data_IF_791910993559
#
_entry.id   IF_791910993559
#
_cell.length_a   1.000
_cell.length_b   1.000
_cell.length_c   1.000
_cell.angle_alpha   90.00
_cell.angle_beta   90.00
_cell.angle_gamma   90.00
#
_symmetry.space_group_name_H-M   'P 1'
#
loop_
_entity.id
_entity.type
_entity.pdbx_description
1 polymer ?
#
# COMPACT_ATOMS: atom_id res chain seq x y z
N UNK A 1 15.01 20.30 -2.07
CA UNK A 1 14.53 18.94 -2.61
C UNK A 1 13.36 19.18 -2.95
N UNK A 2 12.75 20.36 -4.24
CA UNK A 2 11.83 20.44 -4.30
C UNK A 2 10.71 19.99 -5.86
N UNK A 3 11.05 18.58 -6.02
CA UNK A 3 10.66 17.24 -6.50
C UNK A 3 9.32 16.77 -5.93
N UNK A 4 8.73 16.74 -4.59
CA UNK A 4 7.83 15.36 -3.59
C UNK A 4 6.71 16.78 -3.84
N UNK A 5 5.73 16.62 -4.13
CA UNK A 5 4.24 17.12 -3.61
C UNK A 5 3.59 16.09 -3.23
N UNK A 6 2.67 16.63 -2.27
CA UNK A 6 2.70 15.62 -0.93
C UNK A 6 0.64 15.72 -1.24
N UNK A 7 0.08 14.94 -1.23
CA UNK A 7 -1.57 15.13 -1.24
C UNK A 7 -1.75 14.02 0.09
N UNK A 8 -2.91 14.69 0.90
CA UNK A 8 -3.76 13.69 1.88
C UNK A 8 -4.51 13.45 1.55
N UNK A 9 -5.61 11.85 1.43
CA UNK A 9 -6.56 11.35 1.73
C UNK A 9 -7.53 11.37 3.09
N UNK A 10 -8.68 11.80 3.08
CA UNK A 10 -9.25 11.74 4.06
C UNK A 10 -10.42 10.61 3.95
N UNK A 11 -10.74 10.30 2.82
CA UNK A 11 -11.56 9.49 2.67
C UNK A 11 -11.44 8.44 1.00
N UNK A 12 -12.34 7.40 1.32
CA UNK A 12 -12.15 6.33 0.42
C UNK A 12 -12.33 6.50 -0.97
N UNK A 13 -13.29 7.54 -1.50
CA UNK A 13 -13.89 8.18 -2.06
C UNK A 13 -12.49 9.23 -2.92
N UNK A 14 -11.56 9.27 -2.19
CA UNK A 14 -10.43 10.02 -3.25
C UNK A 14 -9.40 9.50 -3.40
N UNK A 15 -9.37 7.81 -3.41
CA UNK A 15 -8.54 7.21 -4.27
C UNK A 15 -9.09 7.04 -5.67
N UNK A 16 -10.28 6.99 -5.63
CA UNK A 16 -10.85 7.28 -7.04
C UNK A 16 -10.29 8.37 -8.26
N UNK A 17 -10.25 9.81 -7.47
CA UNK A 17 -9.62 10.78 -8.12
C UNK A 17 -8.03 10.83 -8.17
N UNK A 18 -7.31 10.31 -7.55
CA UNK A 18 -5.92 9.50 -7.33
C UNK A 18 -5.76 8.62 -8.45
N UNK A 19 -6.19 7.74 -8.47
CA UNK A 19 -6.64 7.10 -9.87
C UNK A 19 -6.94 7.80 -11.32
N UNK A 20 -7.70 8.11 -11.18
CA UNK A 20 -7.72 9.00 -12.70
C UNK A 20 -6.46 10.03 -12.75
N UNK A 21 -6.10 10.92 -12.10
CA UNK A 21 -4.93 11.58 -12.11
C UNK A 21 -3.73 10.89 -12.42
N UNK A 22 -3.53 9.68 -11.64
CA UNK A 22 -2.35 8.78 -11.51
C UNK A 22 -2.35 8.17 -13.12
N UNK A 23 -3.19 7.47 -13.48
CA UNK A 23 -3.36 6.84 -14.67
C UNK A 23 -3.63 7.94 -16.11
N UNK A 24 -3.84 8.97 -15.64
CA UNK A 24 -3.47 10.21 -17.00
C UNK A 24 -2.10 10.47 -16.55
N UNK A 25 -1.69 10.90 -15.53
CA UNK A 25 -0.24 11.76 -15.15
C UNK A 25 -0.08 12.88 -16.05
N UNK A 26 -1.06 13.89 -16.47
CA UNK A 26 -1.10 14.90 -17.10
C UNK A 26 -0.96 16.00 -16.13
N UNK A 27 0.73 16.68 -16.62
CA UNK A 27 0.79 17.79 -15.98
C UNK A 27 -0.51 18.96 -15.74
N UNK A 28 -0.88 18.90 -16.42
CA UNK A 28 -2.06 20.02 -16.82
C UNK A 28 -2.95 19.80 -15.42
N UNK A 29 -3.71 18.49 -15.23
CA UNK A 29 -4.37 17.97 -14.46
C UNK A 29 -4.02 17.94 -13.24
N UNK A 30 -2.14 17.58 -13.04
CA UNK A 30 -1.66 17.97 -11.83
C UNK A 30 -1.72 19.02 -11.41
N UNK A 31 -0.99 20.26 -11.98
CA UNK A 31 -1.67 21.87 -11.65
C UNK A 31 -2.46 22.05 -11.13
N UNK A 32 -3.50 21.74 -11.92
CA UNK A 32 -5.24 21.89 -11.71
C UNK A 32 -5.52 21.35 -10.11
N UNK A 33 -4.88 20.24 -9.44
CA UNK A 33 -5.22 19.46 -8.44
C UNK A 33 -4.46 20.36 -7.73
N UNK A 34 -3.34 20.38 -7.65
CA UNK A 34 -2.49 20.94 -6.45
C UNK A 34 -2.38 22.59 -6.44
N UNK A 35 -2.83 23.20 -7.25
CA UNK A 35 -2.94 24.53 -7.18
C UNK A 35 -1.47 25.33 -7.48
N UNK A 36 -0.59 24.28 -7.79
CA UNK A 36 0.95 24.87 -8.76
C UNK A 36 1.11 24.27 -9.82
N UNK A 37 2.36 24.91 -10.11
CA UNK A 37 2.52 24.41 -11.98
C UNK A 37 3.37 23.10 -11.45
N UNK A 38 2.62 22.50 -12.60
CA UNK A 38 3.68 20.50 -12.64
C UNK A 38 4.13 20.85 -14.54
N UNK A 39 5.26 20.65 -14.75
CA UNK A 39 5.67 21.19 -15.62
C UNK A 39 5.71 20.05 -16.32
N UNK A 40 6.29 18.99 -15.59
CA UNK A 40 6.27 17.68 -16.80
C UNK A 40 5.48 16.20 -15.91
N UNK A 41 4.81 14.94 -16.37
CA UNK A 41 4.59 13.98 -15.64
C UNK A 41 5.42 13.95 -14.35
N UNK A 42 4.98 13.21 -13.47
CA UNK A 42 5.53 12.08 -12.49
C UNK A 42 6.07 11.18 -13.27
N UNK A 43 7.34 10.73 -12.66
CA UNK A 43 8.50 9.47 -12.64
C UNK A 43 7.67 8.61 -12.18
N UNK A 44 7.16 8.86 -10.93
CA UNK A 44 7.03 8.32 -9.51
C UNK A 44 6.08 8.82 -8.50
N UNK A 45 5.01 7.63 -8.11
CA UNK A 45 3.81 8.07 -7.45
C UNK A 45 4.31 7.29 -6.24
N UNK A 46 4.17 7.96 -4.92
CA UNK A 46 4.10 6.74 -3.63
C UNK A 46 2.74 6.88 -2.99
N UNK A 47 2.48 6.02 -2.39
CA UNK A 47 1.03 5.60 -1.29
C UNK A 47 1.48 5.17 0.09
N UNK A 48 1.58 6.38 0.61
CA UNK A 48 1.69 6.54 2.06
C UNK A 48 0.96 6.36 2.97
N UNK A 49 0.26 5.53 3.77
CA UNK A 49 0.60 4.19 3.84
C UNK A 49 -0.59 3.61 3.19
N UNK A 50 -0.50 2.45 2.58
CA UNK A 50 -1.30 1.81 1.93
C UNK A 50 -2.14 1.06 3.32
N UNK A 51 -1.58 0.84 4.55
CA UNK A 51 -2.40 0.26 5.37
C UNK A 51 -3.32 0.88 6.13
N UNK A 52 -3.03 1.93 6.03
CA UNK A 52 -4.43 3.18 6.60
C UNK A 52 -5.53 2.82 5.86
N UNK A 53 -5.35 3.13 4.14
CA UNK A 53 -6.26 3.39 3.07
C UNK A 53 -7.39 1.73 3.18
N UNK A 54 -7.23 0.82 4.05
CA UNK A 54 -8.12 -0.39 4.36
C UNK A 54 -8.93 0.08 5.11
N UNK A 55 -8.91 1.25 6.04
CA UNK A 55 -9.73 1.44 7.59
C UNK A 55 -11.01 3.04 6.45
N UNK A 56 -9.98 3.25 6.03
CA UNK A 56 -11.33 4.44 4.53
C UNK A 56 -11.71 3.40 3.86
N UNK A 57 -11.76 2.53 3.35
CA UNK A 57 -12.49 1.16 2.45
C UNK A 57 -13.44 0.42 3.68
N UNK A 58 -12.93 0.48 4.53
CA UNK A 58 -13.97 -0.39 5.64
C UNK A 58 -15.08 0.71 6.22
N UNK A 59 -14.85 2.42 6.33
CA UNK A 59 -15.61 3.29 6.74
C UNK A 59 -16.27 3.17 5.15
N UNK A 60 -16.00 3.16 4.43
CA UNK A 60 -17.04 3.62 3.10
C UNK A 60 -18.38 2.85 3.16
N UNK A 61 -17.93 0.91 3.08
CA UNK A 61 -18.59 0.03 3.32
C UNK A 61 -19.94 -0.30 4.44
N UNK A 62 -19.04 0.40 5.50
CA UNK A 62 -20.08 0.68 6.63
C UNK A 62 -20.61 2.23 6.49
N UNK A 63 -20.77 2.99 5.65
CA UNK A 63 -21.03 4.07 5.08
C UNK A 63 -22.91 3.82 4.59
N UNK A 64 -22.64 2.71 3.91
CA UNK A 64 -22.90 2.56 2.78
C UNK A 64 -24.51 1.44 3.45
N UNK A 65 -24.41 0.56 4.46
CA UNK A 65 -25.13 -0.34 5.47
C UNK A 65 -26.01 0.37 6.53
N UNK A 66 -27.47 0.50 5.88
CA UNK A 66 -27.88 1.01 6.98
C UNK A 66 -28.34 0.36 8.09
N UNK A 67 -27.95 -0.56 8.39
CA UNK A 67 -28.29 -1.62 9.54
C UNK A 67 -26.68 -0.50 10.61
N UNK A 68 -25.25 -0.11 10.07
CA UNK A 68 -24.43 0.38 10.63
C UNK A 68 -24.14 1.98 10.52
N UNK A 69 -25.42 2.82 10.04
CA UNK A 69 -25.71 3.98 10.82
C UNK A 69 -26.23 4.37 11.96
N UNK A 70 -25.60 5.71 12.23
CA UNK A 70 -25.51 6.19 13.70
C UNK A 70 -24.76 5.16 14.85
N UNK A 71 -23.75 4.11 14.45
CA UNK A 71 -22.92 3.36 15.57
C UNK A 71 -21.59 4.43 16.42
N UNK A 72 -21.59 5.50 16.00
CA UNK A 72 -20.32 6.33 16.89
C UNK A 72 -19.11 5.69 16.68
N UNK A 73 -18.55 6.21 17.41
CA UNK A 73 -17.01 5.38 17.97
C UNK A 73 -17.04 3.90 18.02
N UNK A 74 -17.99 3.34 18.40
CA UNK A 74 -17.95 1.83 19.03
C UNK A 74 -18.39 1.20 17.34
N UNK A 75 -18.11 1.32 16.13
CA UNK A 75 -18.55 1.08 15.14
C UNK A 75 -17.39 -0.40 14.88
N UNK A 76 -16.63 -0.60 15.38
CA UNK A 76 -15.58 -2.25 15.46
C UNK A 76 -16.66 -2.82 15.65
N UNK A 77 -17.64 -2.62 16.95
CA UNK A 77 -18.15 -4.06 17.21
C UNK A 77 -19.65 -4.41 16.59
N UNK A 78 -19.81 -3.75 15.39
CA UNK A 78 -20.40 -4.25 14.08
C UNK A 78 -20.16 -4.81 12.78
N UNK A 79 -19.05 -4.56 12.82
CA UNK A 79 -18.60 -5.06 11.44
C UNK A 79 -19.00 -6.66 10.95
N UNK A 80 -19.63 -7.10 10.29
CA UNK A 80 -19.66 -8.20 10.04
C UNK A 80 -18.40 -9.14 9.10
N UNK A 81 -18.73 -10.48 9.12
CA UNK A 81 -17.76 -11.10 8.53
C UNK A 81 -17.25 -11.08 6.89
N UNK A 82 -18.85 -10.27 6.45
CA UNK A 82 -19.46 -10.22 5.08
C UNK A 82 -18.34 -8.37 4.46
N UNK A 83 -18.13 -7.86 5.32
CA UNK A 83 -17.91 -6.31 5.08
C UNK A 83 -15.98 -6.50 5.12
N UNK A 84 -15.40 -7.53 5.80
CA UNK A 84 -14.16 -8.28 5.65
C UNK A 84 -13.59 -8.90 4.60
N UNK A 85 -14.80 -9.36 3.90
CA UNK A 85 -14.67 -9.89 2.65
C UNK A 85 -14.72 -9.11 1.20
N UNK A 86 -15.76 -8.19 1.54
CA UNK A 86 -15.75 -6.73 0.66
C UNK A 86 -14.56 -5.93 0.53
N UNK A 87 -13.91 -5.52 1.99
CA UNK A 87 -12.81 -5.09 1.92
C UNK A 87 -11.59 -5.41 1.07
N UNK A 88 -11.76 -7.18 1.51
CA UNK A 88 -10.46 -7.56 0.62
C UNK A 88 -10.37 -7.88 -1.15
N UNK A 89 -12.00 -7.67 -1.54
CA UNK A 89 -12.15 -7.76 -2.86
C UNK A 89 -11.57 -6.03 -3.30
N UNK A 90 -12.38 -4.86 -2.88
CA UNK A 90 -11.66 -3.51 -2.99
C UNK A 90 -10.38 -3.43 -2.73
N UNK A 91 -9.66 -4.01 -1.88
CA UNK A 91 -8.37 -3.92 -1.79
C UNK A 91 -7.33 -4.84 -2.61
N UNK A 92 -8.06 -5.78 -3.72
CA UNK A 92 -7.60 -6.03 -4.83
C UNK A 92 -7.68 -5.26 -5.55
N UNK A 93 -8.91 -5.19 -6.04
CA UNK A 93 -9.28 -4.49 -7.73
C UNK A 93 -8.61 -3.01 -7.53
N UNK A 94 -8.54 -2.19 -6.35
CA UNK A 94 -7.92 -0.79 -6.01
C UNK A 94 -5.92 -1.22 -6.28
N UNK A 95 -5.30 -2.12 -6.11
CA UNK A 95 -4.15 -2.48 -6.47
C UNK A 95 -4.17 -3.02 -7.75
N UNK A 96 -5.24 -3.77 -8.48
CA UNK A 96 -4.70 -4.10 -10.03
C UNK A 96 -5.21 -2.82 -10.86
N UNK A 97 -6.01 -2.02 -10.52
CA UNK A 97 -6.32 -0.95 -11.10
C UNK A 97 -4.90 0.50 -11.25
N UNK A 98 -4.27 0.63 -10.04
CA UNK A 98 -3.23 1.39 -10.15
C UNK A 98 -1.91 0.69 -10.97
N UNK A 99 -1.42 -0.68 -10.30
CA UNK A 99 -0.75 -1.75 -11.34
C UNK A 99 -0.98 -1.22 -13.11
N UNK A 100 -1.86 -0.81 -13.71
CA UNK A 100 -2.31 -0.90 -14.87
C UNK A 100 -1.56 0.29 -15.54
N UNK A 101 -1.73 1.74 -14.49
CA UNK A 101 -0.78 2.79 -14.64
C UNK A 101 0.66 2.60 -15.02
N UNK A 102 0.94 3.83 -16.34
CA UNK A 102 2.14 3.72 -17.15
C UNK A 102 2.96 3.88 -15.88
N UNK A 103 2.78 4.53 -14.86
CA UNK A 103 4.31 5.59 -13.59
C UNK A 103 4.40 4.39 -12.50
N UNK A 104 5.22 4.46 -12.53
CA UNK A 104 6.20 3.77 -11.56
C UNK A 104 5.74 4.33 -9.27
N UNK A 105 5.06 3.00 -9.31
CA UNK A 105 4.75 3.21 -8.05
C UNK A 105 5.06 2.17 -6.78
N UNK A 106 5.32 3.09 -5.89
CA UNK A 106 5.88 2.58 -4.25
C UNK A 106 4.54 2.69 -3.34
N UNK A 107 4.68 1.53 -2.81
CA UNK A 107 3.02 1.32 -1.96
C UNK A 107 4.12 0.82 -0.60
N UNK A 108 3.86 1.93 0.48
CA UNK A 108 4.80 1.73 1.86
C UNK A 108 3.23 0.97 2.48
N UNK A 109 3.79 0.26 3.74
CA UNK A 109 2.53 -0.73 4.35
C UNK A 109 3.41 -0.82 5.81
N UNK A 110 3.06 -0.91 6.87
CA UNK A 110 3.22 -1.21 8.13
C UNK A 110 3.24 -2.96 8.19
N UNK A 111 4.02 -2.95 8.78
CA UNK A 111 3.91 -4.49 9.19
C UNK A 111 3.48 -5.30 10.32
N UNK A 112 3.59 -6.52 9.72
CA UNK A 112 2.33 -6.90 11.45
C UNK A 112 3.18 -8.85 11.01
N UNK A 113 2.92 -9.29 12.23
CA UNK A 113 2.87 -10.71 12.68
C UNK A 113 1.98 -11.24 13.09
N UNK A 114 1.59 -12.47 12.07
CA UNK A 114 0.30 -12.91 12.21
C UNK A 114 0.34 -14.56 12.08
N UNK A 115 -0.38 -15.49 12.45
CA UNK A 115 -0.18 -16.78 13.01
C UNK A 115 -1.07 -17.68 12.36
N UNK A 116 -0.77 -18.37 11.21
CA UNK A 116 -1.33 -19.62 10.77
C UNK A 116 -2.42 -20.35 11.76
N UNK A 117 -3.47 -20.28 11.62
CA UNK A 117 -4.28 -21.08 12.77
C UNK A 117 -4.29 -22.74 12.59
N UNK A 118 -3.96 -23.01 11.68
CA UNK A 118 -3.63 -24.48 11.47
C UNK A 118 -2.30 -25.44 11.38
N UNK A 119 -1.11 -24.40 10.88
CA UNK A 119 0.13 -24.98 10.99
C UNK A 119 0.30 -24.27 12.32
N UNK A 120 0.18 -23.47 12.92
CA UNK A 120 0.81 -22.52 13.94
C UNK A 120 2.06 -21.86 14.04
N UNK A 121 2.38 -21.97 12.24
CA UNK A 121 3.63 -20.88 12.08
C UNK A 121 3.23 -19.62 11.93
N UNK A 122 4.32 -18.81 12.47
CA UNK A 122 4.03 -17.55 12.52
C UNK A 122 4.80 -17.11 11.31
N UNK A 123 4.18 -16.16 10.51
CA UNK A 123 5.00 -14.97 9.52
C UNK A 123 4.69 -13.36 9.60
N UNK A 124 5.11 -13.20 8.79
CA UNK A 124 5.35 -11.43 8.65
C UNK A 124 4.92 -11.38 7.39
N UNK A 125 3.96 -10.00 7.50
CA UNK A 125 4.01 -9.43 6.14
C UNK A 125 3.13 -7.72 6.30
N UNK A 126 2.58 -7.12 4.82
CA UNK A 126 2.00 -6.01 5.47
C UNK A 126 0.84 -6.15 6.32
N UNK A 127 0.77 -5.13 7.43
CA UNK A 127 -0.20 -4.76 7.88
C UNK A 127 -1.63 -4.68 7.38
N UNK A 128 -2.31 -5.44 6.73
CA UNK A 128 -3.44 -5.61 5.84
C UNK A 128 -4.38 -6.63 6.14
N UNK A 129 -5.60 -6.05 6.06
CA UNK A 129 -6.55 -7.93 6.80
C UNK A 129 -7.03 -8.71 5.74
N UNK A 130 -6.82 -9.89 6.19
CA UNK A 130 -7.13 -11.27 5.67
C UNK A 130 -5.90 -12.14 4.80
N UNK A 131 -6.55 -12.69 3.91
CA UNK A 131 -5.80 -13.07 2.98
C UNK A 131 -4.79 -12.44 2.05
N UNK A 132 -5.25 -11.02 2.37
CA UNK A 132 -3.91 -10.01 1.46
C UNK A 132 -2.73 -9.81 1.92
N UNK A 133 -2.73 -10.14 3.23
CA UNK A 133 -1.11 -10.51 3.59
C UNK A 133 -0.33 -11.12 2.76
N UNK A 134 -0.85 -11.99 2.32
CA UNK A 134 0.08 -13.22 1.93
C UNK A 134 -0.16 -13.15 0.10
N UNK A 135 -1.03 -13.07 -0.35
CA UNK A 135 -1.47 -12.23 -2.04
C UNK A 135 -1.15 -11.02 -1.97
N UNK A 136 -0.99 -10.09 -1.26
CA UNK A 136 -0.54 -8.81 -1.59
C UNK A 136 1.12 -8.46 -2.48
N UNK A 137 2.13 -9.12 -1.48
CA UNK A 137 3.55 -9.40 -2.46
C UNK A 137 3.42 -10.07 -4.00
N UNK A 138 2.55 -11.01 -4.11
CA UNK A 138 2.36 -11.00 -5.22
C UNK A 138 1.83 -10.17 -6.56
N UNK A 139 1.48 -9.46 -6.51
CA UNK A 139 1.01 -8.35 -7.17
C UNK A 139 1.99 -7.30 -7.64
N UNK A 140 3.41 -7.05 -6.82
CA UNK A 140 3.88 -6.01 -7.28
C UNK A 140 5.57 -7.05 -7.57
N UNK A 141 6.19 -6.14 -8.69
CA UNK A 141 7.71 -6.66 -9.36
C UNK A 141 8.30 -6.87 -7.91
N UNK A 142 8.60 -5.91 -7.36
CA UNK A 142 9.46 -5.80 -6.08
C UNK A 142 8.98 -5.86 -4.48
N UNK A 143 9.20 -6.57 -3.72
CA UNK A 143 8.79 -6.39 -2.28
C UNK A 143 10.15 -6.61 -1.39
N UNK A 144 9.72 -5.74 -1.11
CA UNK A 144 10.96 -4.96 0.26
C UNK A 144 10.31 -5.02 1.15
N UNK A 145 11.36 -5.98 2.47
CA UNK A 145 11.08 -5.44 4.04
C UNK A 145 12.24 -4.29 4.40
N UNK A 146 11.84 -3.37 5.41
CA UNK A 146 12.78 -3.05 6.00
C UNK A 146 12.75 -3.12 7.50
N UNK A 147 14.35 -2.93 7.88
CA UNK A 147 14.23 -3.14 9.25
C UNK A 147 15.90 -2.58 9.64
N UNK A 148 15.61 -2.12 11.65
CA UNK A 148 16.89 -2.02 11.87
C UNK A 148 17.92 -2.95 12.14
N UNK A 149 19.26 -3.18 12.27
CA UNK A 149 19.63 -4.22 12.50
C UNK A 149 20.27 -3.53 14.04
N UNK A 150 20.79 -4.68 15.07
CA UNK A 150 21.10 -4.89 15.98
C UNK A 150 22.53 -3.75 16.60
N UNK A 151 22.94 -2.85 15.29
CA UNK A 151 23.81 -2.17 15.70
C UNK A 151 23.14 -0.39 15.09
N UNK A 152 21.47 -0.64 15.10
CA UNK A 152 20.84 0.64 14.62
C UNK A 152 21.19 1.08 13.24
N UNK A 153 21.49 0.54 12.39
CA UNK A 153 21.60 0.71 10.85
C UNK A 153 20.11 0.84 10.27
N UNK A 154 19.23 1.52 9.21
CA UNK A 154 18.76 1.04 8.61
C UNK A 154 19.22 0.09 7.24
N UNK A 155 18.32 -0.96 7.28
CA UNK A 155 18.50 -2.48 6.96
C UNK A 155 17.17 -2.58 5.44
N UNK A 156 17.55 -2.91 4.03
CA UNK A 156 16.91 -3.50 3.63
C UNK A 156 17.12 -5.15 2.65
N UNK A 157 15.84 -5.60 2.93
CA UNK A 157 16.50 -6.82 1.81
C UNK A 157 14.74 -7.16 1.01
N UNK A 158 14.95 -7.15 -0.32
CA UNK A 158 14.04 -7.85 -1.46
C UNK A 158 14.11 -9.42 -1.57
N UNK A 159 14.69 -10.08 -0.56
CA UNK A 159 14.96 -10.98 -0.64
C UNK A 159 14.06 -12.12 0.83
N UNK A 160 13.29 -13.25 0.54
CA UNK A 160 12.71 -13.79 1.57
C UNK A 160 13.67 -14.21 2.74
N UNK A 161 13.65 -13.35 4.04
CA UNK A 161 13.84 -13.76 4.91
C UNK A 161 13.13 -13.71 6.41
N UNK A 162 13.47 -15.56 7.07
CA UNK A 162 12.86 -15.83 8.24
C UNK A 162 11.37 -16.01 7.48
N UNK A 163 10.51 -15.38 8.54
CA UNK A 163 9.20 -15.15 8.19
C UNK A 163 8.64 -13.78 7.44
N UNK A 164 9.46 -13.32 6.91
CA UNK A 164 9.31 -11.87 5.97
C UNK A 164 9.21 -12.48 4.52
N UNK A 165 8.07 -11.97 3.84
CA UNK A 165 8.59 -12.00 2.40
C UNK A 165 9.27 -11.02 1.43
N UNK A 166 10.29 -11.37 0.72
CA UNK A 166 10.69 -10.65 -0.08
C UNK A 166 10.53 -11.13 -1.75
N UNK A 167 10.65 -10.22 -2.15
CA UNK A 167 10.80 -10.65 -3.85
C UNK A 167 11.26 -9.65 -5.03
N UNK A 168 12.29 -10.10 -5.77
CA UNK A 168 12.30 -9.27 -6.87
C UNK A 168 12.35 -10.14 -8.31
N UNK A 169 12.32 -8.82 -9.44
CA UNK A 169 11.61 -9.83 -11.06
C UNK A 169 12.96 -8.99 -11.61
N UNK A 170 13.63 -8.04 -10.66
CA UNK A 170 14.89 -7.30 -11.18
C UNK A 170 16.44 -7.61 -11.15
N UNK A 171 16.26 -9.23 -10.68
CA UNK A 171 17.90 -10.05 -10.82
C UNK A 171 17.54 -11.06 -9.19
N UNK A 172 19.02 -11.23 -8.57
CA UNK A 172 18.69 -11.89 -7.43
C UNK A 172 19.04 -10.89 -6.05
N UNK A 173 17.82 -11.98 -5.75
CA UNK A 173 17.40 -11.24 -4.26
C UNK A 173 18.49 -10.60 -2.73
N UNK A 174 18.48 -9.70 -2.73
CA UNK A 174 20.03 -8.90 -1.79
C UNK A 174 19.50 -8.33 -0.42
N UNK A 175 20.07 -8.19 0.35
CA UNK A 175 19.94 -7.87 1.40
C UNK A 175 21.25 -5.98 1.41
N UNK A 176 20.62 -5.47 1.71
CA UNK A 176 21.57 -4.02 1.74
C UNK A 176 21.38 -2.97 3.22
N UNK A 177 22.17 -2.52 3.18
CA UNK A 177 22.44 -1.63 4.67
C UNK A 177 22.67 0.10 4.19
N UNK A 178 21.72 0.91 4.44
CA UNK A 178 21.64 2.06 4.54
C UNK A 178 20.97 2.55 3.03
N UNK A 179 20.37 1.51 2.39
CA UNK A 179 19.83 1.39 0.65
C UNK A 179 19.57 2.49 0.28
N UNK A 180 20.13 3.11 -0.74
CA UNK A 180 19.42 4.30 -1.41
C UNK A 180 18.03 4.04 -2.47
N UNK A 181 17.35 4.51 -3.21
CA UNK A 181 16.26 3.90 -4.18
C UNK A 181 16.74 3.65 -5.36
N UNK A 182 18.17 4.26 -5.97
CA UNK A 182 18.56 3.62 -7.01
C UNK A 182 18.60 2.23 -6.81
N UNK A 183 19.09 1.72 -5.23
CA UNK A 183 19.97 0.74 -5.41
C UNK A 183 18.81 -0.95 -5.47
N UNK A 184 17.04 -0.33 -4.28
CA UNK A 184 15.95 -1.00 -4.78
C UNK A 184 15.41 -1.45 -5.77
N UNK A 185 15.39 0.11 -6.63
CA UNK A 185 14.26 -0.19 -7.50
C UNK A 185 14.96 0.01 -9.32
N UNK A 186 15.99 0.10 -9.19
CA UNK A 186 17.15 -0.11 -10.40
C UNK A 186 17.59 -0.92 -11.08
N UNK A 187 17.81 -1.59 -11.75
CA UNK A 187 19.07 -3.19 -12.23
C UNK A 187 20.47 -2.50 -12.38
#
# INVERSE_FOLDING_TARGET
NDNITVVSFDQFKDLDEAYKLVNANDPKLWSKKFGIPVEKPFDWVAWDTWSELQWYMLEELRSKDSEMRGVGLNFRKNIQIQHWGMMTDLNKLAVQQLRSCKVNQVFTMQEKLDKDELSGQIYGGPAIHGKMVQEMPAYFDIVVHTYTDLQGNYCATNKAKGKWPGKTRLGVGQEFKNPTAKQLFTK
#
